data_IF_794766652740
#
_entry.id   IF_794766652740
#
_cell.length_a   1.000
_cell.length_b   1.000
_cell.length_c   1.000
_cell.angle_alpha   90.00
_cell.angle_beta   90.00
_cell.angle_gamma   90.00
#
_symmetry.space_group_name_H-M   'P 1'
#
loop_
_entity.id
_entity.type
_entity.pdbx_description
1 polymer ?
#
# COMPACT_ATOMS: atom_id res chain seq x y z
N UNK A 1 8.73 -10.89 13.24
CA UNK A 1 7.80 -11.03 12.11
C UNK A 1 6.91 -11.64 13.31
N UNK A 2 5.78 -11.39 14.02
CA UNK A 2 4.13 -11.17 14.31
C UNK A 2 4.12 -13.04 14.08
N UNK A 3 4.02 -14.02 14.83
CA UNK A 3 3.19 -15.55 14.88
C UNK A 3 2.44 -15.51 14.09
N UNK A 4 1.24 -14.54 14.37
CA UNK A 4 -0.33 -14.77 13.90
C UNK A 4 0.02 -14.00 11.96
N UNK A 5 0.24 -12.81 12.48
CA UNK A 5 0.72 -12.35 10.65
C UNK A 5 1.92 -13.65 10.06
N UNK A 6 2.46 -14.50 10.51
CA UNK A 6 3.20 -15.41 9.59
C UNK A 6 2.34 -16.25 9.37
N UNK A 7 1.43 -16.52 9.90
CA UNK A 7 0.65 -17.75 10.27
C UNK A 7 -0.54 -17.57 8.73
N UNK A 8 -0.90 -16.16 8.79
CA UNK A 8 -1.69 -16.16 7.62
C UNK A 8 -1.25 -15.44 6.20
N UNK A 9 0.04 -14.97 6.34
CA UNK A 9 0.33 -14.31 5.60
C UNK A 9 0.93 -15.98 4.71
N UNK A 10 1.87 -17.40 5.32
CA UNK A 10 1.81 -18.52 4.76
C UNK A 10 0.98 -18.91 3.95
N UNK A 11 -0.29 -19.29 4.91
CA UNK A 11 -1.17 -19.64 4.23
C UNK A 11 -2.02 -19.07 2.89
N UNK A 12 -1.71 -17.70 2.51
CA UNK A 12 -1.81 -17.13 1.68
C UNK A 12 -1.22 -17.10 0.52
N UNK A 13 0.02 -17.36 1.18
CA UNK A 13 1.49 -17.85 0.18
C UNK A 13 1.19 -19.10 -0.90
N UNK A 14 0.95 -20.28 -0.15
CA UNK A 14 0.42 -21.66 -0.04
C UNK A 14 -0.59 -21.83 -1.67
N UNK A 15 -2.10 -21.24 -1.21
CA UNK A 15 -3.26 -20.89 -1.93
C UNK A 15 -2.65 -19.91 -3.30
N UNK A 16 -1.69 -18.86 -3.10
CA UNK A 16 -1.21 -18.36 -4.03
C UNK A 16 -0.09 -19.12 -5.00
N UNK A 17 0.34 -19.97 -4.44
CA UNK A 17 1.63 -20.76 -5.35
C UNK A 17 1.01 -21.87 -6.13
N UNK A 18 -0.05 -22.16 -5.88
CA UNK A 18 -1.01 -23.56 -6.37
C UNK A 18 -2.06 -22.91 -7.39
N UNK A 19 -2.48 -21.47 -6.87
CA UNK A 19 -3.48 -20.57 -7.56
C UNK A 19 -2.46 -20.32 -9.08
N UNK A 20 -1.39 -19.63 -9.74
CA UNK A 20 -0.05 -19.23 -9.96
C UNK A 20 -0.25 -20.65 -10.62
N UNK A 21 0.54 -21.98 -10.65
CA UNK A 21 0.53 -22.76 -11.57
C UNK A 21 -0.52 -23.38 -12.13
N UNK A 22 -1.51 -23.25 -11.76
CA UNK A 22 -2.78 -23.64 -12.80
C UNK A 22 -3.20 -22.68 -13.80
N UNK A 23 -2.54 -21.05 -12.83
CA UNK A 23 -3.46 -20.14 -13.96
C UNK A 23 -1.93 -19.98 -15.26
N UNK A 24 -0.90 -20.17 -14.90
CA UNK A 24 0.39 -19.70 -15.44
C UNK A 24 0.17 -21.20 -16.96
N UNK A 25 -0.37 -22.02 -16.36
CA UNK A 25 -0.54 -23.70 -17.77
C UNK A 25 -1.31 -22.91 -17.96
N UNK A 26 -2.68 -22.64 -17.83
CA UNK A 26 -4.08 -21.83 -18.29
C UNK A 26 -3.33 -21.01 -19.82
N UNK A 27 -2.55 -19.99 -18.76
CA UNK A 27 -2.53 -18.91 -19.76
C UNK A 27 -1.63 -19.27 -20.94
N UNK A 28 -0.79 -20.48 -20.48
CA UNK A 28 -0.55 -20.81 -22.25
C UNK A 28 -0.98 -21.50 -22.90
N UNK A 29 -1.91 -22.54 -22.52
CA UNK A 29 -2.69 -22.99 -23.39
C UNK A 29 -3.33 -21.87 -24.15
N UNK A 30 -3.71 -21.07 -23.75
CA UNK A 30 -4.48 -19.59 -24.02
C UNK A 30 -3.42 -19.10 -25.02
N UNK A 31 -2.59 -19.01 -24.51
CA UNK A 31 -1.16 -18.80 -26.13
C UNK A 31 -1.05 -19.09 -27.01
N UNK A 32 -0.86 -20.37 -26.89
CA UNK A 32 -1.09 -21.22 -27.80
C UNK A 32 -2.46 -21.21 -28.90
N UNK A 33 -3.25 -21.29 -28.12
CA UNK A 33 -4.62 -21.34 -29.37
C UNK A 33 -4.71 -19.66 -29.80
N UNK A 34 -4.16 -19.11 -29.62
CA UNK A 34 -4.44 -17.34 -30.16
C UNK A 34 -5.24 -16.61 -29.12
N UNK A 35 -5.34 -17.41 -28.65
CA UNK A 35 -6.43 -16.20 -27.96
C UNK A 35 -6.21 -15.45 -26.19
N UNK A 36 -5.35 -14.51 -26.90
CA UNK A 36 -4.24 -13.73 -26.21
C UNK A 36 -5.45 -12.52 -24.97
N UNK A 37 -6.77 -12.48 -24.57
CA UNK A 37 -7.79 -11.96 -24.30
C UNK A 37 -7.76 -12.83 -22.79
N UNK A 38 -7.89 -14.09 -23.32
CA UNK A 38 -7.87 -15.09 -22.19
C UNK A 38 -6.58 -15.17 -21.54
N UNK A 39 -5.11 -15.24 -21.68
CA UNK A 39 -3.64 -15.13 -21.44
C UNK A 39 -3.88 -14.02 -20.79
N UNK A 40 -4.43 -12.54 -21.04
CA UNK A 40 -3.61 -11.30 -20.32
C UNK A 40 -4.91 -12.00 -19.05
N UNK A 41 -5.73 -12.17 -19.01
CA UNK A 41 -6.46 -12.19 -18.06
C UNK A 41 -6.24 -13.04 -17.10
N UNK A 42 -5.27 -14.38 -17.37
CA UNK A 42 -4.82 -15.02 -16.50
C UNK A 42 -3.35 -15.32 -16.28
N UNK A 43 -2.51 -14.35 -16.79
CA UNK A 43 -0.79 -14.55 -16.44
C UNK A 43 -0.85 -13.42 -15.59
N UNK A 44 -1.37 -12.61 -15.07
CA UNK A 44 -1.26 -11.48 -13.90
C UNK A 44 -1.77 -11.95 -12.34
N UNK A 45 -0.68 -11.94 -11.68
CA UNK A 45 -1.00 -12.47 -10.26
C UNK A 45 -1.40 -10.92 -9.38
N UNK A 46 -2.68 -10.89 -9.32
CA UNK A 46 -2.38 -9.34 -8.75
C UNK A 46 -1.90 -8.99 -7.01
N UNK A 47 -2.41 -10.31 -6.24
CA UNK A 47 -2.14 -10.19 -4.51
C UNK A 47 -0.91 -11.06 -4.77
N UNK A 48 -0.24 -11.98 -5.36
CA UNK A 48 0.63 -12.78 -4.50
C UNK A 48 2.02 -11.76 -4.52
N UNK A 49 2.78 -10.47 -4.85
CA UNK A 49 3.78 -10.31 -5.07
C UNK A 49 3.21 -9.25 -3.37
N UNK A 50 2.42 -8.78 -3.59
CA UNK A 50 2.55 -8.25 -1.92
C UNK A 50 2.28 -9.10 -0.65
N UNK A 51 1.72 -10.58 -1.07
CA UNK A 51 2.19 -11.44 -0.39
C UNK A 51 3.62 -12.00 0.37
N UNK A 52 4.45 -12.15 -0.93
CA UNK A 52 5.81 -12.04 -0.75
C UNK A 52 6.61 -11.26 -0.52
N UNK A 53 6.09 -10.13 -0.67
CA UNK A 53 6.45 -8.72 -0.37
C UNK A 53 6.16 -8.70 1.80
N UNK A 54 4.86 -9.12 1.90
CA UNK A 54 4.42 -9.07 3.23
C UNK A 54 5.40 -10.16 4.14
N UNK A 55 5.79 -11.05 3.63
CA UNK A 55 6.89 -12.49 4.14
C UNK A 55 8.09 -12.12 4.01
N UNK A 56 8.73 -10.71 3.42
CA UNK A 56 9.93 -10.59 3.29
C UNK A 56 10.92 -11.78 2.26
N UNK A 57 9.54 -11.77 1.88
CA UNK A 57 10.50 -12.80 0.67
C UNK A 57 10.73 -11.86 -0.93
N UNK A 58 11.95 -11.51 -0.78
CA UNK A 58 12.33 -9.84 -1.50
C UNK A 58 12.23 -9.90 -2.50
N UNK A 59 13.40 -11.41 -3.39
CA UNK A 59 13.55 -11.85 -4.98
C UNK A 59 12.19 -12.50 -5.52
N UNK A 60 11.98 -12.63 -4.62
CA UNK A 60 10.14 -13.28 -5.26
C UNK A 60 9.59 -11.98 -5.49
N UNK A 61 9.12 -11.52 -4.38
CA UNK A 61 8.21 -10.32 -4.57
C UNK A 61 8.54 -10.00 -6.09
N UNK A 62 10.22 -9.28 -6.09
CA UNK A 62 10.95 -8.56 -7.15
C UNK A 62 10.32 -8.89 -8.65
N UNK A 63 10.60 -10.05 -8.72
CA UNK A 63 10.25 -11.33 -9.92
C UNK A 63 8.51 -11.09 -9.98
N UNK A 64 8.03 -11.18 -9.18
CA UNK A 64 6.65 -11.57 -9.70
C UNK A 64 5.77 -9.82 -9.97
N UNK A 65 6.35 -8.57 -9.15
CA UNK A 65 5.92 -7.32 -9.86
C UNK A 65 6.65 -7.28 -11.04
N UNK A 66 7.61 -7.25 -11.36
CA UNK A 66 8.12 -7.32 -12.92
C UNK A 66 7.69 -7.87 -13.63
N UNK A 67 7.20 -9.50 -13.83
CA UNK A 67 6.09 -10.18 -14.26
C UNK A 67 4.89 -9.41 -14.67
N UNK A 68 3.97 -9.20 -13.42
CA UNK A 68 3.00 -8.29 -13.67
C UNK A 68 3.01 -6.92 -14.35
N UNK A 69 3.84 -6.42 -14.42
CA UNK A 69 4.36 -5.19 -14.90
C UNK A 69 4.10 -5.13 -16.26
N UNK A 70 5.14 -6.30 -16.46
CA UNK A 70 5.46 -6.69 -18.56
C UNK A 70 4.16 -7.53 -19.19
N UNK A 71 3.48 -8.46 -18.17
CA UNK A 71 2.30 -8.40 -18.48
C UNK A 71 0.95 -7.49 -18.64
N UNK A 72 1.17 -6.68 -17.50
CA UNK A 72 0.40 -5.66 -17.87
C UNK A 72 0.27 -4.65 -18.97
N UNK A 73 1.82 -3.96 -19.03
CA UNK A 73 1.84 -3.92 -20.45
C UNK A 73 1.64 -3.97 -21.29
N UNK A 74 1.90 -5.63 -21.90
CA UNK A 74 1.92 -5.81 -23.26
C UNK A 74 0.79 -6.18 -23.16
N UNK A 75 -0.75 -6.47 -22.06
CA UNK A 75 -1.72 -6.71 -22.12
C UNK A 75 -2.86 -4.86 -23.00
N UNK A 76 -2.37 -4.42 -22.35
CA UNK A 76 -2.19 -2.57 -22.49
C UNK A 76 -2.14 -2.43 -24.09
N UNK A 77 -0.66 -2.52 -24.56
CA UNK A 77 -0.10 -2.36 -25.88
C UNK A 77 -1.00 -3.43 -26.59
N UNK A 78 -1.84 -4.43 -26.82
CA UNK A 78 -2.63 -5.76 -27.19
C UNK A 78 -3.97 -4.66 -27.49
N UNK A 79 -4.47 -4.68 -26.12
CA UNK A 79 -5.74 -3.63 -26.06
C UNK A 79 -6.16 -2.59 -26.77
N UNK A 80 -5.11 -1.66 -26.86
CA UNK A 80 -5.16 -0.44 -27.79
C UNK A 80 -5.41 -0.76 -29.67
N UNK A 81 -5.16 -1.90 -29.84
CA UNK A 81 -5.14 -2.33 -31.17
C UNK A 81 -6.09 -3.16 -31.44
N UNK A 82 -6.61 -3.84 -30.58
CA UNK A 82 -7.73 -4.70 -30.81
C UNK A 82 -9.48 -4.90 -30.01
N UNK A 83 -9.05 -3.74 -29.00
CA UNK A 83 -10.43 -3.29 -27.76
C UNK A 83 -10.80 -2.51 -29.00
N UNK A 84 -12.30 -2.56 -28.84
CA UNK A 84 -12.84 -1.23 -29.10
C UNK A 84 -13.21 -0.07 -28.41
N UNK A 85 -13.89 1.24 -28.41
CA UNK A 85 -13.36 2.55 -27.23
C UNK A 85 -14.09 2.03 -26.41
N UNK A 86 -15.08 1.37 -26.35
CA UNK A 86 -15.95 1.39 -24.84
C UNK A 86 -14.46 0.52 -24.09
N UNK A 87 -13.51 -0.66 -24.04
CA UNK A 87 -12.80 -1.18 -23.17
C UNK A 87 -11.74 0.01 -22.04
N UNK A 88 -12.48 -0.20 -20.94
CA UNK A 88 -12.04 0.79 -19.78
C UNK A 88 -10.41 0.69 -19.63
N UNK A 89 -9.68 0.73 -20.70
CA UNK A 89 -7.96 0.91 -20.45
C UNK A 89 -7.71 2.34 -19.61
N UNK A 90 -8.32 2.84 -19.05
CA UNK A 90 -7.60 3.75 -18.08
C UNK A 90 -8.62 4.05 -16.82
N UNK A 91 -9.15 2.85 -16.91
CA UNK A 91 -9.77 2.59 -15.40
C UNK A 91 -8.17 1.06 -14.66
N UNK A 92 -8.03 0.34 -15.56
CA UNK A 92 -6.83 -0.18 -15.73
C UNK A 92 -6.09 0.95 -14.99
N UNK A 93 -5.70 1.78 -14.90
CA UNK A 93 -4.44 2.60 -14.91
C UNK A 93 -4.05 2.67 -13.67
N UNK A 94 -4.45 2.67 -12.35
CA UNK A 94 -4.51 2.72 -11.14
C UNK A 94 -3.84 1.59 -11.03
N UNK A 95 -3.98 -0.11 -11.06
CA UNK A 95 -3.03 -0.73 -10.85
C UNK A 95 -2.11 -1.45 -11.55
N UNK A 96 -2.07 -0.69 -12.90
CA UNK A 96 -0.21 -0.77 -13.54
C UNK A 96 0.10 0.15 -12.84
N UNK A 97 -0.11 1.30 -12.73
CA UNK A 97 0.56 2.36 -12.26
C UNK A 97 1.49 2.12 -10.43
N UNK A 98 0.08 1.14 -9.70
CA UNK A 98 0.95 0.77 -8.26
C UNK A 98 1.78 -0.61 -8.62
N UNK A 99 1.52 -1.07 -9.63
CA UNK A 99 2.65 -2.59 -9.68
C UNK A 99 3.86 -2.07 -10.48
N UNK A 100 3.97 -1.06 -11.31
CA UNK A 100 4.95 -0.80 -12.04
C UNK A 100 6.13 0.32 -11.32
N UNK A 101 5.42 0.79 -9.98
CA UNK A 101 6.00 1.78 -9.01
C UNK A 101 7.09 0.55 -8.19
N UNK A 102 5.92 -0.51 -7.64
CA UNK A 102 6.40 -1.87 -6.50
C UNK A 102 7.55 -2.55 -7.52
N UNK A 103 7.48 -2.55 -8.67
CA UNK A 103 8.56 -3.57 -9.68
C UNK A 103 9.61 -2.63 -9.95
N UNK A 104 9.77 -1.33 -9.50
CA UNK A 104 10.80 -0.50 -9.65
C UNK A 104 10.95 0.38 -11.09
N UNK A 105 10.08 0.32 -11.58
CA UNK A 105 9.70 0.55 -13.26
C UNK A 105 8.90 2.41 -12.99
N UNK A 106 10.08 3.80 -12.21
CA UNK A 106 9.34 4.59 -11.72
C UNK A 106 8.77 5.53 -12.89
N UNK A 107 10.08 5.26 -14.06
CA UNK A 107 9.31 6.48 -14.78
C UNK A 107 7.98 6.46 -15.48
N UNK A 108 7.75 5.04 -16.33
CA UNK A 108 6.22 4.50 -16.65
C UNK A 108 5.35 4.48 -15.35
N UNK A 109 5.57 4.00 -14.19
CA UNK A 109 4.68 4.19 -12.94
C UNK A 109 4.30 5.89 -12.87
N UNK A 110 5.39 6.51 -12.98
CA UNK A 110 4.78 8.47 -13.03
C UNK A 110 3.48 8.61 -14.10
N UNK A 111 4.14 8.01 -15.32
CA UNK A 111 2.87 8.62 -16.38
C UNK A 111 1.76 7.95 -16.27
N UNK A 112 1.31 6.16 -15.80
CA UNK A 112 0.12 6.03 -15.17
C UNK A 112 -0.21 6.41 -14.40
N UNK A 113 0.59 6.95 -13.19
CA UNK A 113 -0.77 7.68 -11.90
C UNK A 113 -1.16 8.62 -12.60
N UNK A 114 -0.07 10.14 -13.01
CA UNK A 114 -0.59 10.81 -13.95
C UNK A 114 -2.26 10.79 -14.69
N UNK A 115 -2.13 9.87 -15.18
CA UNK A 115 -3.31 9.36 -16.24
C UNK A 115 -4.96 9.10 -15.14
N UNK A 116 -4.59 7.90 -13.95
CA UNK A 116 -5.15 7.39 -13.09
C UNK A 116 -5.69 8.34 -12.37
N UNK A 117 -4.87 9.35 -11.73
CA UNK A 117 -5.47 10.74 -11.28
C UNK A 117 -6.07 11.72 -11.87
N UNK A 118 -6.02 11.86 -13.04
CA UNK A 118 -6.68 12.73 -14.36
C UNK A 118 -8.20 12.30 -14.35
N UNK A 119 -8.00 10.55 -14.54
CA UNK A 119 -9.07 10.33 -14.40
C UNK A 119 -10.04 10.16 -13.78
N UNK A 120 -9.49 9.81 -12.40
CA UNK A 120 -10.58 9.46 -11.50
C UNK A 120 -10.83 10.46 -10.71
N UNK A 121 -9.91 12.09 -10.64
CA UNK A 121 -10.22 13.30 -9.76
C UNK A 121 -11.71 13.59 -9.62
N UNK A 122 -12.09 13.54 -10.74
CA UNK A 122 -13.78 14.22 -10.99
C UNK A 122 -15.09 12.90 -10.59
N UNK A 123 -14.36 11.53 -10.79
CA UNK A 123 -15.54 10.71 -10.62
C UNK A 123 -15.63 10.26 -9.29
N UNK A 124 -17.42 10.42 -8.89
CA UNK A 124 -17.52 9.65 -7.58
C UNK A 124 -16.99 8.39 -7.26
N UNK A 125 -17.05 8.20 -5.83
CA UNK A 125 -16.52 7.26 -5.35
C UNK A 125 -14.89 6.16 -5.45
N UNK A 126 -13.99 7.26 -6.06
CA UNK A 126 -13.01 7.34 -6.20
C UNK A 126 -11.68 7.20 -5.32
N UNK A 127 -12.35 7.49 -3.91
CA UNK A 127 -11.51 8.28 -2.94
C UNK A 127 -10.54 7.32 -2.57
N UNK A 128 -10.86 6.13 -2.41
CA UNK A 128 -10.22 4.98 -2.03
C UNK A 128 -8.83 4.66 -2.86
N UNK A 129 -9.35 4.90 -4.47
CA UNK A 129 -8.06 4.70 -5.50
C UNK A 129 -7.42 6.11 -5.67
N UNK A 130 -8.17 6.98 -5.62
CA UNK A 130 -7.02 8.30 -5.41
C UNK A 130 -6.30 8.40 -4.33
N UNK A 131 -6.51 7.91 -2.78
CA UNK A 131 -5.93 7.94 -1.82
C UNK A 131 -4.50 6.98 -1.95
N UNK A 132 -5.13 5.82 -2.44
CA UNK A 132 -3.16 4.43 -2.64
C UNK A 132 -2.76 5.31 -4.01
N UNK A 133 -3.35 5.75 -4.67
CA UNK A 133 -2.60 6.33 -6.07
C UNK A 133 -1.82 8.00 -5.62
N UNK A 134 -2.15 8.19 -4.53
CA UNK A 134 -1.30 9.46 -3.47
C UNK A 134 -0.29 8.90 -3.45
N UNK A 135 -0.25 7.67 -2.17
CA UNK A 135 0.92 7.42 -1.69
C UNK A 135 1.75 6.75 -2.33
N UNK A 136 1.70 6.14 -3.57
CA UNK A 136 2.74 5.97 -4.80
C UNK A 136 3.12 6.99 -5.42
N UNK A 137 2.27 7.47 -5.51
CA UNK A 137 3.07 9.37 -6.20
C UNK A 137 3.87 9.83 -4.95
N UNK A 138 3.72 9.80 -3.75
CA UNK A 138 4.80 10.11 -3.11
C UNK A 138 6.00 9.40 -3.07
N UNK A 139 5.66 7.90 -3.08
CA UNK A 139 6.69 6.51 -3.15
C UNK A 139 7.71 7.13 -4.79
N UNK A 140 6.68 7.55 -5.89
CA UNK A 140 7.50 7.81 -6.87
C UNK A 140 8.18 9.46 -6.94
N UNK A 141 8.23 9.96 -6.08
CA UNK A 141 8.98 11.46 -6.09
C UNK A 141 7.54 12.58 -6.81
N UNK A 142 6.20 12.10 -6.40
CA UNK A 142 5.63 12.95 -7.40
C UNK A 142 4.93 13.99 -6.18
N UNK A 143 5.25 14.91 -5.61
CA UNK A 143 4.99 15.66 -4.23
C UNK A 143 3.40 16.43 -4.48
N UNK A 144 3.08 16.72 -5.95
CA UNK A 144 2.19 17.55 -6.39
C UNK A 144 0.53 16.24 -6.29
N UNK A 145 0.83 15.23 -6.54
CA UNK A 145 0.58 14.30 -7.13
C UNK A 145 -0.18 14.09 -5.51
N UNK A 146 0.93 13.95 -4.90
CA UNK A 146 1.23 12.92 -3.40
C UNK A 146 -0.19 13.47 -2.74
N UNK A 147 -0.68 14.49 -2.90
CA UNK A 147 -1.65 15.34 -1.84
C UNK A 147 -3.40 14.55 -1.78
N UNK A 148 -3.09 13.61 -3.14
CA UNK A 148 -4.32 12.89 -3.18
C UNK A 148 -4.71 11.63 -2.05
N UNK A 149 -3.64 11.38 -1.41
CA UNK A 149 -3.57 10.51 -0.34
C UNK A 149 -4.35 10.32 0.55
N UNK A 150 -4.91 12.41 1.15
CA UNK A 150 -5.64 12.61 1.91
C UNK A 150 -7.15 12.14 1.48
N UNK A 151 -7.64 11.87 0.15
CA UNK A 151 -9.11 11.44 -0.23
C UNK A 151 -9.69 10.02 1.00
N UNK A 152 -8.39 9.82 1.60
CA UNK A 152 -8.88 8.38 2.34
C UNK A 152 -9.81 8.67 3.46
N UNK A 153 -9.82 10.48 3.78
CA UNK A 153 -9.92 11.35 5.05
C UNK A 153 -11.51 10.76 4.56
N UNK A 154 -12.28 11.16 3.32
CA UNK A 154 -13.53 11.16 2.55
C UNK A 154 -14.43 9.98 2.69
N UNK A 155 -13.37 9.12 1.98
CA UNK A 155 -13.24 7.45 2.04
C UNK A 155 -14.08 6.74 3.21
N UNK A 156 -13.21 6.96 4.35
CA UNK A 156 -13.37 6.43 5.50
C UNK A 156 -14.48 7.11 6.45
N UNK A 157 -14.63 8.20 6.45
CA UNK A 157 -16.33 9.22 6.39
C UNK A 157 -17.22 8.59 5.94
N UNK A 158 -17.39 7.58 5.10
CA UNK A 158 -18.63 6.75 4.67
C UNK A 158 -18.97 5.25 5.63
N UNK A 159 -17.67 5.23 6.68
CA UNK A 159 -17.87 3.89 7.37
C UNK A 159 -18.61 4.51 8.48
N UNK A 160 -19.16 3.01 9.51
CA UNK A 160 -19.70 3.54 10.69
C UNK A 160 -19.12 3.87 11.75
N UNK A 161 -19.25 4.80 12.47
CA UNK A 161 -18.66 5.72 13.52
C UNK A 161 -19.12 6.10 14.81
N UNK A 162 -18.68 6.30 15.97
CA UNK A 162 -19.47 7.06 16.76
C UNK A 162 -19.81 8.91 16.71
N UNK A 163 -21.15 8.87 17.13
CA UNK A 163 -21.68 10.54 16.49
C UNK A 163 -21.19 11.14 17.21
N UNK A 164 -20.78 11.06 18.47
CA UNK A 164 -20.06 12.21 19.53
C UNK A 164 -19.11 13.08 18.90
N UNK A 165 -18.94 14.46 19.36
CA UNK A 165 -18.25 15.47 18.76
C UNK A 165 -16.54 14.83 18.72
N UNK A 166 -16.07 14.22 19.90
CA UNK A 166 -14.85 13.50 20.25
C UNK A 166 -14.79 12.18 18.98
N UNK A 167 -15.63 11.71 18.43
CA UNK A 167 -15.94 10.73 17.47
C UNK A 167 -15.29 11.28 16.27
N UNK A 168 -16.04 12.42 16.09
CA UNK A 168 -16.04 13.00 14.21
C UNK A 168 -14.54 13.73 14.53
N UNK A 169 -14.05 14.54 15.37
CA UNK A 169 -12.59 15.17 15.30
C UNK A 169 -11.31 13.53 15.28
N UNK A 170 -11.79 12.27 15.72
CA UNK A 170 -10.93 11.60 15.91
C UNK A 170 -11.14 10.62 14.32
N UNK A 171 -12.38 10.77 13.45
CA UNK A 171 -12.77 10.11 12.31
C UNK A 171 -11.61 11.53 11.56
N UNK A 172 -11.27 12.62 11.57
CA UNK A 172 -11.35 13.47 10.63
C UNK A 172 -9.34 13.22 10.96
N UNK A 173 -9.17 12.73 11.76
CA UNK A 173 -7.51 12.76 12.47
C UNK A 173 -6.62 11.18 12.45
N UNK A 174 -7.39 9.95 12.68
CA UNK A 174 -7.03 9.20 12.63
C UNK A 174 -6.77 8.24 11.45
N UNK A 175 -5.46 8.82 10.42
CA UNK A 175 -5.10 8.53 9.48
C UNK A 175 -4.07 8.52 9.04
N UNK A 176 -3.43 7.87 8.56
CA UNK A 176 -1.79 7.38 8.78
C UNK A 176 -1.03 7.99 7.67
N UNK A 177 -2.13 7.97 6.34
CA UNK A 177 -1.50 8.22 5.18
C UNK A 177 -0.94 9.65 4.96
N UNK A 178 -1.38 10.68 5.09
CA UNK A 178 -0.40 12.38 5.41
C UNK A 178 0.99 11.96 5.84
N UNK A 179 0.64 11.25 6.87
CA UNK A 179 2.05 11.48 7.31
C UNK A 179 2.99 10.26 6.89
N UNK A 180 2.36 9.46 6.18
CA UNK A 180 2.93 8.46 5.07
C UNK A 180 3.59 9.24 4.00
N UNK A 181 2.60 9.69 3.64
CA UNK A 181 3.31 10.61 2.60
C UNK A 181 4.60 11.55 2.75
N UNK A 182 4.63 12.11 3.64
CA UNK A 182 5.48 13.27 4.14
C UNK A 182 7.22 12.31 4.28
N UNK A 183 6.59 11.00 5.12
CA UNK A 183 7.52 10.40 5.28
C UNK A 183 8.83 9.45 3.73
N UNK A 184 7.49 9.19 3.28
CA UNK A 184 8.20 9.17 1.71
C UNK A 184 8.68 9.91 0.91
N UNK A 185 9.06 11.34 1.15
CA UNK A 185 8.82 12.68 0.35
C UNK A 185 10.36 13.06 1.18
N UNK A 186 11.04 12.53 2.24
CA UNK A 186 11.52 12.51 2.73
C UNK A 186 11.49 14.08 4.04
N UNK A 187 9.85 14.92 3.94
CA UNK A 187 9.87 15.49 4.56
C UNK A 187 9.62 15.86 6.17
N UNK A 188 10.38 15.55 6.90
CA UNK A 188 10.66 15.13 8.42
C UNK A 188 9.92 16.11 9.33
N UNK A 189 10.17 17.82 8.96
CA UNK A 189 8.87 18.23 9.53
C UNK A 189 7.50 18.41 9.51
N UNK A 190 7.29 18.19 8.36
CA UNK A 190 5.80 18.18 7.60
C UNK A 190 5.19 16.90 8.39
N UNK A 191 6.23 15.73 8.47
CA UNK A 191 5.98 14.64 8.87
C UNK A 191 5.63 14.59 10.55
N UNK A 192 6.30 15.37 10.71
CA UNK A 192 6.10 15.57 12.49
C UNK A 192 4.91 16.06 12.53
N UNK A 193 4.42 17.16 12.58
CA UNK A 193 3.10 17.67 12.07
C UNK A 193 1.70 16.86 12.09
N UNK A 194 1.84 16.16 10.71
CA UNK A 194 1.01 15.34 10.80
C UNK A 194 1.08 14.23 11.80
N UNK A 195 2.03 13.96 12.06
CA UNK A 195 1.93 12.33 13.22
C UNK A 195 1.38 13.09 14.62
N UNK A 196 1.57 14.64 14.93
CA UNK A 196 1.30 15.04 16.35
C UNK A 196 -0.37 15.10 15.84
N UNK A 197 -1.19 15.06 15.03
CA UNK A 197 -2.59 14.91 14.77
C UNK A 197 -3.05 13.54 15.28
N UNK A 198 -2.15 12.86 14.32
CA UNK A 198 -2.41 11.14 14.13
C UNK A 198 -2.04 11.16 15.51
N UNK A 199 -0.83 10.97 16.47
CA UNK A 199 -0.88 10.82 17.52
C UNK A 199 -2.06 11.30 18.50
N UNK A 200 -2.59 12.48 18.48
CA UNK A 200 -3.72 12.99 19.45
C UNK A 200 -5.09 12.35 19.24
N UNK A 201 -5.59 12.25 18.19
CA UNK A 201 -6.18 10.89 17.57
C UNK A 201 -6.32 9.75 17.98
N UNK A 202 -4.69 9.04 18.04
CA UNK A 202 -4.93 7.63 18.71
C UNK A 202 -4.68 7.63 19.97
N UNK A 203 -4.57 8.38 20.94
CA UNK A 203 -4.97 8.90 22.27
C UNK A 203 -6.18 9.17 23.05
N UNK A 204 -7.28 9.77 21.89
CA UNK A 204 -8.37 10.06 22.12
C UNK A 204 -9.01 8.48 22.20
N UNK A 205 -9.43 7.72 20.95
CA UNK A 205 -9.43 6.48 20.89
C UNK A 205 -9.30 4.91 22.09
N UNK A 206 -7.81 5.23 22.12
CA UNK A 206 -6.73 4.45 22.93
C UNK A 206 -8.11 3.88 24.24
N UNK A 207 -7.83 2.89 24.53
CA UNK A 207 -9.21 1.54 25.31
C UNK A 207 -10.54 2.04 25.03
N UNK A 208 -11.13 2.75 23.70
CA UNK A 208 -12.08 3.06 23.21
C UNK A 208 -13.06 2.67 21.74
N UNK A 209 -13.02 1.05 22.09
CA UNK A 209 -13.00 0.45 20.63
C UNK A 209 -14.57 1.08 19.77
N UNK A 210 -14.26 0.92 18.58
CA UNK A 210 -15.11 1.27 17.87
C UNK A 210 -15.32 2.89 18.18
N UNK A 211 -14.75 3.54 18.52
CA UNK A 211 -14.92 4.86 18.76
C UNK A 211 -14.66 6.11 17.54
N UNK A 212 -14.26 5.81 16.59
CA UNK A 212 -13.44 6.37 15.06
C UNK A 212 -14.05 5.14 14.36
N UNK A 213 -13.93 4.36 14.46
CA UNK A 213 -14.05 3.22 12.88
C UNK A 213 -14.46 2.04 13.61
N UNK A 214 -14.57 1.06 12.64
CA UNK A 214 -15.03 -0.46 13.40
C UNK A 214 -13.72 -1.15 13.79
N UNK A 215 -13.89 -2.12 14.90
CA UNK A 215 -12.57 -2.68 15.11
C UNK A 215 -12.46 -3.93 14.08
N UNK A 216 -11.52 -4.03 12.93
CA UNK A 216 -10.22 -4.12 13.55
C UNK A 216 -9.45 -2.88 12.71
N UNK A 217 -9.92 -2.35 11.93
CA UNK A 217 -9.26 -0.99 11.41
C UNK A 217 -8.77 0.60 11.78
N UNK A 218 -9.50 0.66 13.24
CA UNK A 218 -9.30 1.66 14.75
C UNK A 218 -7.97 1.32 14.99
N UNK A 219 -7.79 -0.48 15.68
CA UNK A 219 -6.57 -0.82 15.82
C UNK A 219 -5.74 -0.89 15.11
N UNK A 220 -5.87 -0.92 13.66
CA UNK A 220 -4.49 -1.11 12.43
C UNK A 220 -4.33 0.25 12.75
N UNK A 221 -5.28 1.42 12.91
CA UNK A 221 -4.28 2.67 12.60
C UNK A 221 -3.90 2.98 13.66
N UNK A 222 -4.38 2.49 15.04
CA UNK A 222 -3.23 3.22 16.24
C UNK A 222 -2.33 2.44 16.60
N UNK A 223 -1.99 1.11 15.85
CA UNK A 223 -0.70 0.45 15.69
C UNK A 223 0.24 1.02 14.67
N UNK A 224 -0.58 1.16 13.46
CA UNK A 224 0.33 2.13 12.58
C UNK A 224 1.09 3.68 13.04
N UNK A 225 0.37 4.39 13.92
CA UNK A 225 0.64 5.60 14.66
C UNK A 225 1.59 5.54 15.33
N UNK A 226 1.71 4.40 16.28
CA UNK A 226 2.53 4.01 16.68
C UNK A 226 3.88 3.84 16.29
N UNK A 227 3.82 2.83 15.48
CA UNK A 227 5.08 2.41 14.10
C UNK A 227 5.67 4.34 13.87
N UNK A 228 4.88 4.84 13.25
CA UNK A 228 5.39 6.19 12.60
C UNK A 228 5.94 6.91 13.73
N UNK A 229 5.26 6.95 14.94
CA UNK A 229 5.74 7.63 16.05
C UNK A 229 7.43 7.49 16.49
N UNK A 230 7.45 5.88 16.23
CA UNK A 230 8.78 5.27 16.54
C UNK A 230 9.47 5.57 15.46
N UNK A 231 9.60 5.19 14.47
CA UNK A 231 10.48 5.93 13.34
C UNK A 231 10.67 7.38 13.40
N UNK A 232 9.82 8.62 14.06
CA UNK A 232 10.60 9.41 14.44
C UNK A 232 11.08 9.62 15.43
N UNK A 233 11.23 8.80 16.20
CA UNK A 233 12.17 9.00 17.21
C UNK A 233 13.64 8.10 17.34
N UNK A 234 13.67 7.37 16.35
CA UNK A 234 14.40 6.60 15.27
C UNK A 234 15.39 7.79 14.71
N UNK A 235 14.93 8.78 13.89
CA UNK A 235 15.60 9.64 13.02
C UNK A 235 15.87 10.59 14.28
N UNK A 236 15.31 11.11 15.09
CA UNK A 236 15.95 11.69 16.02
C UNK A 236 16.72 11.35 17.00
N UNK A 237 17.48 10.06 16.73
CA UNK A 237 17.91 9.16 17.88
C UNK A 237 17.78 9.48 19.44
N UNK A 238 16.03 9.92 19.68
CA UNK A 238 15.77 10.04 21.31
C UNK A 238 15.26 8.15 21.88
N UNK A 239 15.65 7.17 20.56
CA UNK A 239 15.58 6.03 21.31
C UNK A 239 16.61 5.36 20.84
N UNK A 240 16.78 4.35 21.51
CA UNK A 240 17.90 3.25 21.28
C UNK A 240 18.08 2.57 19.92
N UNK A 241 18.97 2.17 18.88
CA UNK A 241 18.33 2.15 17.39
C UNK A 241 18.27 0.67 17.78
N UNK A 242 18.68 -0.38 18.23
CA UNK A 242 17.62 -1.59 18.29
C UNK A 242 16.35 -1.66 19.13
N UNK A 243 16.27 -1.13 19.82
CA UNK A 243 15.36 -0.72 20.62
C UNK A 243 13.99 -0.18 19.89
N UNK A 244 14.65 1.17 19.47
CA UNK A 244 13.55 1.48 18.25
C UNK A 244 12.70 0.76 17.43
N UNK A 245 13.85 0.32 16.59
CA UNK A 245 14.06 -0.90 15.05
C UNK A 245 12.66 -2.20 15.98
N UNK A 246 13.24 -2.69 16.96
CA UNK A 246 12.67 -3.99 17.37
C UNK A 246 10.85 -3.14 17.65
N UNK A 247 10.55 -2.27 18.31
CA UNK A 247 9.35 -1.16 18.95
C UNK A 247 8.53 -0.91 17.42
N UNK A 248 9.24 -0.03 16.34
CA UNK A 248 9.09 0.23 14.53
C UNK A 248 8.45 -1.09 14.49
N UNK A 249 8.91 -2.23 14.20
CA UNK A 249 8.90 -3.39 13.62
C UNK A 249 7.57 -3.91 13.92
N UNK A 250 7.49 -4.35 15.52
CA UNK A 250 6.31 -5.06 16.24
C UNK A 250 5.12 -4.24 15.62
N UNK A 251 5.18 -2.81 15.96
CA UNK A 251 3.98 -1.95 15.89
C UNK A 251 3.23 -2.21 14.45
N UNK A 252 4.25 -1.74 13.60
CA UNK A 252 3.43 -2.35 12.14
C UNK A 252 2.84 -3.86 11.82
N UNK A 253 4.25 -4.68 12.05
CA UNK A 253 3.95 -5.96 12.17
C UNK A 253 2.03 -6.01 12.87
N UNK A 254 1.72 -5.09 13.94
CA UNK A 254 0.50 -5.58 14.79
C UNK A 254 -0.46 -4.93 13.83
N UNK A 255 -0.13 -3.65 12.98
CA UNK A 255 -0.98 -2.65 12.38
C UNK A 255 -1.55 -3.83 10.86
N UNK A 256 -0.61 -4.48 10.29
CA UNK A 256 -0.38 -5.69 9.02
C UNK A 256 -2.08 -6.87 9.61
N UNK A 257 -1.45 -7.40 10.85
CA UNK A 257 -2.55 -7.78 11.42
C UNK A 257 -4.27 -7.28 11.24
N UNK A 258 -3.76 -6.36 12.03
CA UNK A 258 -5.27 -5.64 11.88
C UNK A 258 -5.95 -5.39 10.75
N UNK A 259 -5.16 -4.47 9.67
CA UNK A 259 -5.55 -4.84 8.14
C UNK A 259 -5.70 -5.75 7.38
N UNK A 260 -5.05 -6.92 7.54
CA UNK A 260 -5.49 -8.62 6.94
C UNK A 260 -6.92 -8.49 7.57
N UNK A 261 -7.58 -8.62 9.00
CA UNK A 261 -8.61 -8.63 9.57
C UNK A 261 -9.54 -8.07 9.13
N UNK A 262 -9.75 -6.42 9.03
CA UNK A 262 -10.38 -6.08 8.32
C UNK A 262 -10.74 -5.76 6.73
N UNK A 263 -9.45 -6.31 6.06
CA UNK A 263 -9.82 -6.35 3.93
C UNK A 263 -10.18 -7.94 4.12
N UNK A 264 -9.62 -9.22 5.26
CA UNK A 264 -9.95 -10.49 4.63
C UNK A 264 -8.70 -10.81 4.24
N UNK A 265 -7.48 -10.05 3.39
CA UNK A 265 -6.76 -10.91 2.33
C UNK A 265 -6.00 -9.59 2.77
N UNK A 266 -4.16 -9.90 1.86
CA UNK A 266 -3.54 -8.37 1.90
C UNK A 266 -3.84 -7.54 0.69
N UNK A 267 -3.64 -6.22 1.48
CA UNK A 267 -3.57 -5.12 0.71
C UNK A 267 -3.00 -3.99 0.62
N UNK A 268 -3.12 -3.11 -0.11
CA UNK A 268 -1.90 -1.61 0.00
C UNK A 268 -1.50 -1.26 1.37
N UNK A 269 -2.42 -1.24 2.33
CA UNK A 269 -1.91 -1.13 3.89
C UNK A 269 -0.74 -1.87 4.05
N UNK A 270 -1.36 -3.02 3.90
CA UNK A 270 0.11 -4.08 4.33
C UNK A 270 1.18 -4.00 3.60
N UNK A 271 1.21 -3.48 2.09
CA UNK A 271 2.37 -2.82 1.74
C UNK A 271 3.33 -1.93 1.98
N UNK A 272 2.58 -0.93 2.33
CA UNK A 272 3.14 0.07 3.04
C UNK A 272 3.77 0.04 4.54
N UNK A 273 2.83 -0.55 5.52
CA UNK A 273 3.00 -0.87 6.72
C UNK A 273 4.25 -2.01 6.42
N UNK A 274 4.74 -2.58 5.81
CA UNK A 274 6.40 -3.68 5.44
C UNK A 274 7.10 -3.03 4.90
N UNK A 275 7.03 -2.13 3.93
CA UNK A 275 7.90 -0.64 3.76
C UNK A 275 8.51 0.16 4.60
N UNK A 276 7.79 0.20 5.78
CA UNK A 276 7.71 1.11 6.95
C UNK A 276 8.56 0.19 8.04
N UNK A 277 8.57 -1.40 7.93
CA UNK A 277 9.12 -1.84 8.91
C UNK A 277 10.82 -1.41 8.01
N UNK A 278 10.94 -1.31 6.73
CA UNK A 278 12.20 -1.59 6.25
C UNK A 278 12.83 0.03 6.81
N UNK A 279 12.53 0.90 6.81
CA UNK A 279 12.42 2.28 7.13
C UNK A 279 13.18 1.97 8.42
N UNK A 280 12.05 1.06 9.21
CA UNK A 280 13.27 1.34 11.18
C UNK A 280 14.24 0.56 10.50
N UNK A 281 14.56 -0.42 10.32
CA UNK A 281 15.98 -1.05 9.45
C UNK A 281 17.20 -0.18 8.95
N UNK A 282 16.71 1.04 8.01
CA UNK A 282 17.36 1.54 7.23
C UNK A 282 17.94 3.15 8.45
N UNK A 283 16.62 3.53 8.88
CA UNK A 283 17.31 4.16 10.15
C UNK A 283 18.30 3.65 11.36
N UNK A 284 17.97 2.77 12.09
CA UNK A 284 18.75 2.05 12.89
C UNK A 284 19.67 1.77 12.37
N UNK A 285 20.26 1.56 11.33
CA UNK A 285 21.50 1.39 10.31
C UNK A 285 22.11 2.77 10.06
N UNK A 286 21.74 4.34 10.03
CA UNK A 286 21.96 5.26 9.84
C UNK A 286 22.31 5.02 8.29
N UNK A 287 21.27 4.89 7.58
CA UNK A 287 20.91 5.05 6.29
C UNK A 287 19.70 5.95 5.63
N UNK A 288 19.93 6.51 4.39
CA UNK A 288 18.73 7.23 4.58
C UNK A 288 17.69 5.96 3.76
N UNK A 289 16.72 6.74 4.29
CA UNK A 289 15.17 6.00 3.72
C UNK A 289 15.06 5.41 2.40
N UNK A 290 14.78 4.55 1.66
CA UNK A 290 14.65 4.00 0.37
C UNK A 290 13.44 3.81 -0.01
N UNK A 291 12.21 4.47 -0.65
CA UNK A 291 10.80 4.66 -0.51
C UNK A 291 10.68 3.14 -1.77
N UNK A 292 11.61 3.44 -2.80
CA UNK A 292 11.50 2.15 -3.74
C UNK A 292 13.03 1.11 -4.12
N UNK A 293 12.75 0.23 -2.78
CA UNK A 293 13.90 -0.84 -3.40
C UNK A 293 13.96 -2.02 -4.50
N UNK A 294 13.52 -1.81 -5.28
CA UNK A 294 13.17 -2.38 -6.64
C UNK A 294 13.65 -1.76 -7.55
N UNK A 295 13.91 -0.35 -7.88
CA UNK A 295 14.00 0.54 -8.43
C UNK A 295 15.63 0.29 -8.84
N UNK A 296 16.47 0.28 -10.17
CA UNK A 296 17.58 0.01 -10.45
C UNK A 296 18.03 1.39 -10.65
N UNK A 297 19.22 1.73 -9.82
CA UNK A 297 20.06 2.75 -9.69
C UNK A 297 20.69 3.11 -11.23
#
# INVERSE_FOLDING_TARGET
>A
MNRELRELLETDYQYGLEAIAADEAEARAAKESGDLAAYFDLIVNPLFPDTCWALEKWDEAKKHYRHNAEAMMEARAWHSKHSGPDYPIEELSASEASTLIKAGKLSAGREHLKRTIAFLRDRPGSSLVLSTSGLHAAQAGLPDLATHARSVIDARLELPGGSTQAARQARESLHYEPAEVCLLLGRWDDFKEELDKLTGASQMVQGKPEMAFPSPLQEALVAASLGLSTLASLHDQEVEPKLGQQQARQAFEEAMVHFYHFNGEVDSNIYFMRLNTRFADELAANRPLNPNPFADE
#
